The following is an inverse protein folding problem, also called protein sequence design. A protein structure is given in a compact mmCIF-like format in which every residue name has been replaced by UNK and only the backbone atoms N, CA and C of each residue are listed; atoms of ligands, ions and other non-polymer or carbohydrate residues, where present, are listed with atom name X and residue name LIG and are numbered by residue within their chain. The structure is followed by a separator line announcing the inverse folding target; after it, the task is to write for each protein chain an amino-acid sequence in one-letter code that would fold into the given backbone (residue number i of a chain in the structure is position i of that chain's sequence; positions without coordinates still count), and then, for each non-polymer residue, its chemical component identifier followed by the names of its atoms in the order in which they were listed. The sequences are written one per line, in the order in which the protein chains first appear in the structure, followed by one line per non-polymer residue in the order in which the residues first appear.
data_IF_245935764656
#
_entry.id   IF_245935764656
#
_cell.length_a   1.000
_cell.length_b   1.000
_cell.length_c   1.000
_cell.angle_alpha   90.00
_cell.angle_beta   90.00
_cell.angle_gamma   90.00
#
_symmetry.space_group_name_H-M   'P 1'
#
loop_
_entity.id
_entity.type
_entity.pdbx_description
1 polymer ?
#
# COMPACT_ATOMS: atom_id res chain seq x y z
N UNK A 1 12.93 -5.19 -11.61
CA UNK A 1 13.27 -4.95 -10.18
C UNK A 1 13.27 -5.84 -9.44
N UNK A 2 12.60 -6.51 -8.45
CA UNK A 2 12.42 -7.55 -7.83
C UNK A 2 11.91 -8.94 -8.43
N UNK A 3 12.61 -10.28 -8.27
CA UNK A 3 12.27 -11.19 -8.72
C UNK A 3 11.60 -12.30 -7.97
N UNK A 4 11.36 -11.70 -6.40
CA UNK A 4 10.64 -12.92 -5.37
C UNK A 4 10.17 -11.79 -4.61
N UNK A 5 9.66 -12.47 -3.91
CA UNK A 5 9.18 -11.90 -2.66
C UNK A 5 9.38 -11.85 -1.49
N UNK A 6 10.62 -12.73 -1.00
CA UNK A 6 11.92 -12.11 -0.36
C UNK A 6 12.58 -10.80 -0.72
N UNK A 7 12.68 -10.45 -1.84
CA UNK A 7 13.40 -9.58 -2.54
C UNK A 7 12.55 -8.20 -1.97
N UNK A 8 11.13 -8.31 -2.20
CA UNK A 8 10.43 -7.13 -2.15
C UNK A 8 10.38 -6.67 -0.93
N UNK A 9 10.07 -7.64 0.11
CA UNK A 9 10.32 -7.83 1.47
C UNK A 9 11.12 -7.29 2.24
N UNK A 10 12.52 -7.49 1.66
CA UNK A 10 13.76 -6.85 2.14
C UNK A 10 14.18 -5.48 1.39
N UNK A 11 13.89 -4.96 0.01
CA UNK A 11 13.64 -3.76 0.11
C UNK A 11 12.72 -3.12 0.24
N UNK A 12 11.34 -2.83 0.44
CA UNK A 12 10.60 -2.25 1.25
C UNK A 12 10.74 -2.42 2.39
N UNK A 13 11.46 -3.68 3.43
CA UNK A 13 11.78 -3.47 4.92
C UNK A 13 12.66 -2.14 4.99
N UNK A 14 13.66 -2.35 4.27
CA UNK A 14 14.60 -1.17 4.31
C UNK A 14 14.07 0.08 4.43
N UNK A 15 13.41 0.71 3.07
CA UNK A 15 13.14 2.31 2.72
C UNK A 15 11.80 2.54 3.58
N UNK A 16 10.94 1.79 3.78
CA UNK A 16 9.57 2.15 4.23
C UNK A 16 9.49 2.83 6.05
N UNK A 17 10.61 1.94 6.49
CA UNK A 17 10.61 2.67 7.80
C UNK A 17 11.04 3.94 7.75
N UNK A 18 11.88 4.46 6.97
CA UNK A 18 12.08 5.32 6.55
C UNK A 18 11.18 6.79 6.14
N UNK A 19 10.90 6.31 5.49
CA UNK A 19 10.06 6.66 4.32
C UNK A 19 8.88 8.22 4.60
N UNK A 20 8.56 7.83 6.08
CA UNK A 20 7.21 8.70 6.67
C UNK A 20 7.82 9.47 8.02
N UNK A 21 9.12 9.63 7.89
CA UNK A 21 10.10 10.21 9.20
C UNK A 21 9.93 9.66 10.55
N UNK A 22 8.46 9.35 10.64
CA UNK A 22 8.49 8.39 12.09
C UNK A 22 7.15 7.32 12.44
N UNK A 23 7.01 6.28 13.25
CA UNK A 23 6.02 5.21 13.50
C UNK A 23 4.61 6.43 13.60
N UNK A 24 5.01 7.64 13.79
CA UNK A 24 3.49 8.44 14.11
C UNK A 24 3.05 8.70 12.69
N UNK A 25 4.39 9.24 11.54
CA UNK A 25 3.76 9.56 10.55
C UNK A 25 3.41 8.07 9.24
N UNK A 26 3.82 6.83 10.10
CA UNK A 26 3.55 5.86 9.05
C UNK A 26 2.02 5.45 10.08
N UNK A 27 1.94 5.01 10.94
CA UNK A 27 0.52 5.03 11.69
C UNK A 27 -0.56 5.97 10.47
N UNK A 28 -0.11 7.17 10.43
CA UNK A 28 -1.37 8.33 9.84
C UNK A 28 -1.27 7.24 8.40
N UNK A 29 -0.47 7.22 7.96
CA UNK A 29 -0.43 6.87 6.29
C UNK A 29 -1.23 5.71 6.35
N UNK A 30 -1.18 4.79 7.24
CA UNK A 30 -1.44 3.60 7.31
C UNK A 30 -3.13 3.60 7.60
N UNK A 31 -3.75 4.61 8.39
CA UNK A 31 -4.98 4.73 8.34
C UNK A 31 -5.81 5.76 6.86
N UNK A 32 -4.83 6.51 6.19
CA UNK A 32 -5.12 6.65 5.31
C UNK A 32 -5.30 6.07 4.18
N UNK A 33 -4.69 5.00 4.24
CA UNK A 33 -4.48 4.06 3.30
C UNK A 33 -5.93 3.27 3.39
N UNK A 34 -6.09 2.50 5.08
CA UNK A 34 -7.05 1.96 5.36
C UNK A 34 -8.67 2.29 4.44
N UNK A 35 -8.63 3.85 5.24
CA UNK A 35 -9.84 4.68 5.57
C UNK A 35 -10.43 4.90 3.85
N UNK A 36 -9.17 5.53 3.28
CA UNK A 36 -9.87 5.56 1.39
C UNK A 36 -9.63 4.49 0.34
N UNK A 37 -9.42 3.18 1.17
CA UNK A 37 -9.02 2.59 -0.44
C UNK A 37 -9.76 0.93 0.40
N UNK A 38 -9.55 0.15 1.54
CA UNK A 38 -9.91 -0.87 2.17
C UNK A 38 -11.34 -1.15 2.76
N UNK A 39 -11.60 0.44 3.69
CA UNK A 39 -13.13 0.56 3.47
C UNK A 39 -13.78 0.46 3.09
N UNK A 40 -13.65 1.43 2.62
CA UNK A 40 -15.16 1.18 0.82
C UNK A 40 -15.63 0.28 0.36
N UNK A 41 -14.33 0.00 0.21
CA UNK A 41 -14.15 -1.15 -0.11
C UNK A 41 -15.03 -2.74 0.18
N UNK A 42 -14.62 -3.02 1.67
CA UNK A 42 -15.49 -3.70 2.80
C UNK A 42 -16.81 -3.41 2.75
N UNK A 43 -16.97 -2.26 3.16
CA UNK A 43 -18.76 -1.41 3.23
C UNK A 43 -19.05 -1.79 1.87
N UNK A 44 -18.82 -1.67 0.50
CA UNK A 44 -19.56 -2.42 -0.61
C UNK A 44 -19.47 -3.50 -0.99
N UNK A 45 -19.14 -4.65 -0.40
CA UNK A 45 -19.20 -5.81 -0.32
C UNK A 45 -20.45 -6.41 0.77
N UNK A 46 -21.24 -5.26 1.36
CA UNK A 46 -22.21 -5.62 2.36
C UNK A 46 -23.38 -4.64 1.57
N UNK A 47 -23.27 -4.36 0.05
CA UNK A 47 -24.12 -3.64 -0.36
C UNK A 47 -24.63 -2.20 0.19
N UNK A 48 -23.44 -1.47 0.98
CA UNK A 48 -23.65 -0.34 1.06
C UNK A 48 -23.31 0.71 0.34
N UNK A 49 -24.40 1.65 -0.26
CA UNK A 49 -24.27 2.87 -1.01
C UNK A 49 -22.69 3.78 -0.92
N UNK A 50 -22.35 3.77 0.15
CA UNK A 50 -21.71 4.77 0.80
C UNK A 50 -19.79 4.01 0.19
N UNK A 51 -20.37 2.70 0.41
CA UNK A 51 -18.96 1.69 0.50
C UNK A 51 -18.57 1.95 -1.08
N UNK A 52 -19.75 1.65 -2.14
CA UNK A 52 -19.63 1.71 -3.14
C UNK A 52 -19.10 2.89 -4.44
N UNK A 53 -19.58 4.30 -3.69
CA UNK A 53 -19.33 5.56 -4.03
C UNK A 53 -17.80 5.50 -3.51
N UNK A 54 -17.46 5.27 -2.57
CA UNK A 54 -15.72 5.23 -1.87
C UNK A 54 -15.10 4.63 -3.11
N UNK A 55 -15.39 3.76 -2.73
CA UNK A 55 -14.49 2.62 -3.89
C UNK A 55 -14.50 3.25 -5.45
N UNK A 56 -15.37 3.12 -5.54
CA UNK A 56 -15.67 3.70 -7.47
C UNK A 56 -14.71 4.97 -7.33
N UNK A 57 -15.02 5.97 -6.76
CA UNK A 57 -14.26 7.52 -6.66
C UNK A 57 -12.55 6.85 -6.64
N UNK A 58 -12.01 5.86 -5.82
CA UNK A 58 -10.56 5.87 -5.43
C UNK A 58 -10.22 5.06 -6.44
N UNK A 59 -10.61 4.06 -7.35
CA UNK A 59 -10.55 3.14 -8.17
C UNK A 59 -10.51 4.48 -9.41
N UNK A 60 -11.59 5.19 -9.59
CA UNK A 60 -11.43 6.42 -10.59
C UNK A 60 -10.39 7.11 -10.54
N UNK A 61 -10.03 7.97 -9.76
CA UNK A 61 -8.76 8.12 -9.17
C UNK A 61 -7.50 7.87 -9.52
N UNK A 62 -7.69 6.75 -9.56
CA UNK A 62 -6.51 5.36 -10.03
C UNK A 62 -5.84 5.05 -11.33
N UNK A 63 -7.21 4.86 -12.18
CA UNK A 63 -7.36 4.87 -13.57
C UNK A 63 -6.68 5.98 -14.44
N UNK A 64 -7.70 7.37 -13.95
CA UNK A 64 -6.87 8.86 -14.28
C UNK A 64 -5.25 8.67 -13.87
N UNK A 65 -5.00 8.30 -13.14
CA UNK A 65 -3.19 8.32 -12.36
C UNK A 65 -2.34 6.92 -14.06
N UNK A 66 -3.23 6.39 -13.82
CA UNK A 66 -2.74 5.11 -14.93
C UNK A 66 -2.73 5.67 -16.22
N UNK A 67 -3.55 5.93 -17.04
CA UNK A 67 -4.34 7.17 -18.07
C UNK A 67 -2.44 7.65 -18.28
N UNK A 68 -2.31 8.83 -16.59
CA UNK A 68 -1.32 10.11 -17.25
C UNK A 68 0.04 9.31 -17.19
N UNK A 69 0.02 8.23 -16.64
CA UNK A 69 1.61 7.54 -16.42
C UNK A 69 1.95 6.45 -17.48
N UNK A 70 1.09 6.11 -18.26
CA UNK A 70 1.18 5.35 -19.35
C UNK A 70 0.88 3.59 -18.73
N UNK A 71 0.29 3.49 -17.44
CA UNK A 71 0.09 2.44 -16.83
C UNK A 71 -1.01 1.93 -17.20
N UNK A 72 -1.25 0.22 -16.55
CA UNK A 72 -2.05 -0.30 -16.64
C UNK A 72 -3.64 -0.17 -15.72
N UNK A 73 -4.32 0.41 -16.76
CA UNK A 73 -5.79 0.65 -15.70
C UNK A 73 -6.45 -0.66 -15.07
N UNK A 74 -6.32 -1.57 -15.58
CA UNK A 74 -7.03 -2.89 -15.02
C UNK A 74 -6.60 -2.72 -13.50
N UNK A 75 -5.04 -2.73 -13.09
CA UNK A 75 -4.73 -2.56 -12.35
C UNK A 75 -5.10 -1.99 -10.89
N UNK A 76 -6.09 -0.52 -11.43
CA UNK A 76 -7.11 0.14 -10.94
C UNK A 76 -7.81 -0.75 -9.59
N UNK A 77 -8.80 -1.74 -10.50
CA UNK A 77 -9.48 -2.14 -9.54
C UNK A 77 -9.08 -3.18 -8.15
N UNK A 78 -7.76 -3.53 -8.49
CA UNK A 78 -7.10 -4.35 -7.73
C UNK A 78 -6.26 -3.38 -6.55
N UNK A 79 -6.59 -1.76 -6.46
CA UNK A 79 -6.04 -1.20 -5.34
C UNK A 79 -6.19 -0.93 -3.93
N UNK A 80 -7.49 -1.77 -3.41
CA UNK A 80 -8.11 -2.25 -2.12
C UNK A 80 -6.79 -3.05 -1.59
N UNK A 81 -6.21 -4.36 -2.30
CA UNK A 81 -5.37 -5.54 -2.13
C UNK A 81 -4.03 -4.72 -2.54
N UNK A 82 -3.77 -3.84 -3.45
CA UNK A 82 -2.38 -3.10 -3.23
C UNK A 82 -2.09 -2.02 -2.00
N UNK A 83 -3.24 -1.94 -1.60
CA UNK A 83 -3.34 -0.97 -0.25
C UNK A 83 -2.81 -1.91 0.88
N UNK A 84 -3.41 -2.92 0.97
CA UNK A 84 -3.76 -3.78 2.00
C UNK A 84 -1.68 -4.51 2.28
N UNK A 85 -1.29 -4.93 0.80
CA UNK A 85 -0.45 -4.87 1.17
C UNK A 85 1.27 -4.02 1.20
N UNK A 86 0.65 -2.84 0.74
CA UNK A 86 1.59 -1.48 1.06
C UNK A 86 1.43 -1.45 2.85
N UNK A 87 0.52 -1.48 3.10
CA UNK A 87 0.17 -1.59 5.28
C UNK A 87 0.86 -2.83 5.55
N UNK A 88 0.95 -3.64 4.69
CA UNK A 88 1.57 -4.98 5.18
C UNK A 88 2.96 -5.25 5.22
N UNK A 89 3.36 -4.20 3.88
CA UNK A 89 5.03 -4.24 3.70
C UNK A 89 5.74 -2.90 4.83
N UNK A 90 4.18 -1.74 5.23
CA UNK A 90 5.04 -0.85 6.32
C UNK A 90 5.35 -1.44 7.75
N UNK A 91 4.08 -1.91 8.23
CA UNK A 91 4.30 -3.05 9.80
C UNK A 91 5.71 -3.71 9.52
N UNK A 92 5.60 -4.60 8.75
CA UNK A 92 6.96 -5.38 8.28
C UNK A 92 8.18 -4.51 8.74
N UNK A 93 8.59 -3.30 7.82
CA UNK A 93 9.31 -2.78 8.33
C UNK A 93 9.81 -2.26 9.30
N UNK A 94 9.06 -2.05 10.06
CA UNK A 94 9.33 -1.30 11.68
C UNK A 94 9.65 -3.13 12.22
N UNK A 95 8.87 -3.54 11.93
CA UNK A 95 9.50 -5.22 12.85
C UNK A 95 10.60 -5.20 12.50
N UNK A 96 11.32 -5.20 11.30
CA UNK A 96 12.78 -6.16 10.74
C UNK A 96 13.83 -4.42 10.72
N UNK A 97 13.51 -3.45 11.52
CA UNK A 97 14.28 -2.51 11.15
C UNK A 97 15.71 -2.71 11.61
N UNK A 98 15.82 -3.50 13.01
CA UNK A 98 17.29 -3.72 13.50
C UNK A 98 17.39 -4.85 12.80
N UNK A 99 17.09 -5.56 11.82
CA UNK A 99 17.91 -6.71 11.36
C UNK A 99 17.83 -7.02 10.00
N UNK A 100 17.71 -5.85 9.47
CA UNK A 100 17.71 -5.65 8.13
C UNK A 100 19.38 -5.27 7.53
N UNK A 101 19.59 -6.67 6.83
CA UNK A 101 20.41 -6.79 5.99
C UNK A 101 20.22 -6.85 4.65
N UNK A 102 20.98 -5.61 3.75
CA UNK A 102 21.02 -5.10 2.11
C UNK A 102 22.26 -5.74 1.60
N UNK A 103 21.78 -6.59 0.70
CA UNK A 103 22.93 -6.68 -0.22
C UNK A 103 24.01 -7.50 0.81
N UNK A 104 24.00 -8.53 2.21
CA UNK A 104 25.38 -8.69 2.69
C UNK A 104 25.65 -7.25 3.66
N UNK A 105 25.02 -6.50 3.90
CA UNK A 105 25.35 -5.49 4.77
C UNK A 105 24.14 -4.94 5.86
N UNK A 106 24.36 -4.92 7.02
CA UNK A 106 23.35 -4.41 8.03
C UNK A 106 22.84 -2.89 7.67
N UNK A 107 21.35 -2.43 7.68
CA UNK A 107 21.51 -1.24 7.03
C UNK A 107 20.37 -0.66 7.80
#
# INVERSE_FOLDING_TARGET
MYTSWSLIKSGYGKSLNKAFGSAIGAFFVVLLLFFTSILPFLLSLTGNFYGWLGYVMIVFSRMLSAIKTQGRIVDSFLHPISAALLIYLIIYSFKVRSSITWKGRTV
#
